data_IF_055709893522
#
_entry.id   IF_055709893522
#
_cell.length_a   1.000
_cell.length_b   1.000
_cell.length_c   1.000
_cell.angle_alpha   90.00
_cell.angle_beta   90.00
_cell.angle_gamma   90.00
#
_symmetry.space_group_name_H-M   'P 1'
#
loop_
_entity.id
_entity.type
_entity.pdbx_description
1 polymer ?
#
# COMPACT_ATOMS: atom_id res chain seq x y z
N UNK A 1 -11.95 -4.17 -19.91
CA UNK A 1 -11.72 -3.83 -18.55
C UNK A 1 -10.01 -4.27 -18.93
N UNK A 2 -9.30 -2.97 -19.31
CA UNK A 2 -8.06 -2.93 -19.91
C UNK A 2 -7.45 -2.91 -18.14
N UNK A 3 -6.64 -3.63 -17.46
CA UNK A 3 -5.72 -3.10 -16.05
C UNK A 3 -4.70 -2.52 -16.78
N UNK A 4 -4.62 -1.56 -16.95
CA UNK A 4 -3.14 -0.74 -17.84
C UNK A 4 -1.86 -1.45 -16.69
N UNK A 5 -1.00 -2.28 -17.93
CA UNK A 5 -0.40 -3.25 -17.52
C UNK A 5 0.89 -2.86 -16.25
N UNK A 6 1.08 -1.63 -16.77
CA UNK A 6 2.14 -0.79 -16.26
C UNK A 6 1.65 -0.74 -14.53
N UNK A 7 0.56 -0.57 -13.81
CA UNK A 7 -0.24 -0.27 -12.82
C UNK A 7 0.26 -1.49 -11.83
N UNK A 8 -0.45 -2.64 -12.72
CA UNK A 8 -0.30 -4.41 -12.25
C UNK A 8 1.31 -4.72 -12.27
N UNK A 9 2.04 -4.40 -12.80
CA UNK A 9 3.57 -4.81 -12.32
C UNK A 9 3.92 -3.69 -11.01
N UNK A 10 4.03 -2.36 -11.16
CA UNK A 10 3.83 -1.73 -9.95
C UNK A 10 3.46 -1.97 -8.89
N UNK A 11 1.73 -2.73 -8.73
CA UNK A 11 1.60 -3.23 -7.59
C UNK A 11 2.07 -4.18 -7.41
N UNK A 12 2.12 -5.48 -8.02
CA UNK A 12 3.15 -6.66 -7.62
C UNK A 12 4.79 -5.93 -7.10
N UNK A 13 4.78 -5.12 -7.63
CA UNK A 13 6.47 -4.69 -7.17
C UNK A 13 5.98 -4.18 -5.39
N UNK A 14 5.41 -3.54 -5.36
CA UNK A 14 5.31 -3.08 -4.24
C UNK A 14 4.98 -3.97 -3.17
N UNK A 15 3.91 -4.98 -3.44
CA UNK A 15 3.44 -6.37 -2.83
C UNK A 15 4.77 -7.14 -2.32
N UNK A 16 5.38 -7.53 -3.19
CA UNK A 16 7.17 -8.33 -2.92
C UNK A 16 7.95 -7.48 -2.10
N UNK A 17 7.72 -6.02 -1.94
CA UNK A 17 8.86 -5.10 -1.02
C UNK A 17 8.26 -5.06 0.02
N UNK A 18 6.57 -4.84 0.14
CA UNK A 18 5.82 -5.43 1.65
C UNK A 18 6.15 -6.77 2.73
N UNK A 19 6.36 -7.55 1.52
CA UNK A 19 6.98 -9.10 1.87
C UNK A 19 7.97 -9.54 2.32
N UNK A 20 9.05 -8.81 1.83
CA UNK A 20 10.26 -8.70 2.06
C UNK A 20 10.75 -8.05 3.19
N UNK A 21 9.78 -7.24 3.37
CA UNK A 21 10.10 -5.84 4.80
C UNK A 21 9.58 -6.60 5.51
N UNK A 22 8.37 -7.47 5.80
CA UNK A 22 7.87 -8.42 7.14
C UNK A 22 8.65 -9.12 7.32
N UNK A 23 9.21 -10.21 6.54
CA UNK A 23 10.17 -11.24 6.61
C UNK A 23 11.34 -10.42 7.30
N UNK A 24 11.88 -9.80 7.04
CA UNK A 24 13.21 -9.11 7.32
C UNK A 24 12.87 -8.55 8.92
N UNK A 25 11.40 -7.57 8.88
CA UNK A 25 11.45 -7.24 10.31
C UNK A 25 10.75 -8.42 11.58
N UNK A 26 11.16 -9.41 11.23
CA UNK A 26 10.26 -11.00 11.60
C UNK A 26 11.73 -11.42 11.95
N UNK A 27 12.19 -11.50 11.35
CA UNK A 27 13.86 -12.06 11.27
C UNK A 27 14.84 -11.40 11.99
N UNK A 28 14.98 -10.58 12.05
CA UNK A 28 15.40 -9.26 12.95
C UNK A 28 15.11 -8.51 14.26
N UNK A 29 13.90 -8.65 14.15
CA UNK A 29 13.14 -8.43 15.62
C UNK A 29 13.14 -6.53 15.44
N UNK A 30 13.32 -6.52 14.57
CA UNK A 30 13.24 -4.79 14.13
C UNK A 30 11.81 -4.03 13.56
N UNK A 31 10.67 -4.87 14.14
CA UNK A 31 9.23 -4.63 13.56
C UNK A 31 9.23 -2.64 13.66
N UNK A 32 9.65 -2.28 14.65
CA UNK A 32 9.94 -0.78 15.03
C UNK A 32 10.29 0.16 14.05
N UNK A 33 11.61 -0.34 13.60
CA UNK A 33 12.36 -0.29 12.16
C UNK A 33 11.41 -0.27 10.59
N UNK A 34 10.98 -1.24 10.44
CA UNK A 34 10.45 -1.72 9.41
C UNK A 34 9.19 -1.72 9.12
N UNK A 35 7.99 -1.79 10.16
CA UNK A 35 6.84 -1.03 10.03
C UNK A 35 6.20 -0.14 9.68
N UNK A 36 7.02 1.06 9.60
CA UNK A 36 6.52 2.07 9.16
C UNK A 36 6.76 2.49 7.35
N UNK A 37 7.91 1.52 7.22
CA UNK A 37 8.19 1.44 5.84
C UNK A 37 7.31 0.79 4.98
N UNK A 38 7.14 -0.66 5.66
CA UNK A 38 5.59 -1.23 5.74
C UNK A 38 4.42 -0.73 5.44
N UNK A 39 3.82 0.31 6.14
CA UNK A 39 2.74 1.07 6.11
C UNK A 39 2.64 2.13 4.95
N UNK A 40 3.95 2.63 4.45
CA UNK A 40 3.73 3.77 3.71
C UNK A 40 3.66 2.88 2.03
N UNK A 41 4.26 1.98 1.64
CA UNK A 41 4.48 1.28 0.81
C UNK A 41 2.62 0.17 0.75
N UNK A 42 1.89 -0.13 1.86
CA UNK A 42 0.66 -0.78 1.47
C UNK A 42 -0.49 1.07 1.30
N UNK A 43 -0.14 1.98 2.23
CA UNK A 43 -0.77 3.19 1.49
C UNK A 43 -0.41 3.15 0.03
N UNK A 44 0.44 3.71 -0.34
CA UNK A 44 0.62 4.05 -1.63
C UNK A 44 0.03 2.97 -2.81
N UNK A 45 0.03 1.42 -2.31
CA UNK A 45 -1.00 0.94 -2.66
C UNK A 45 -2.26 0.92 -3.33
N UNK A 46 -2.78 0.85 -2.20
CA UNK A 46 -4.09 1.54 -1.85
C UNK A 46 -4.46 2.96 -2.42
N UNK A 47 -3.65 4.02 -2.55
CA UNK A 47 -3.68 5.53 -3.99
C UNK A 47 -3.91 4.70 -5.17
N UNK A 48 -3.25 3.95 -5.18
CA UNK A 48 -3.09 3.69 -7.06
C UNK A 48 -4.12 2.54 -7.24
N UNK A 49 -4.66 2.00 -6.21
CA UNK A 49 -6.07 0.88 -6.62
C UNK A 49 -7.38 2.13 -6.29
N UNK A 50 -7.11 3.12 -6.00
CA UNK A 50 -8.10 4.07 -5.60
C UNK A 50 -8.60 5.01 -7.22
N UNK A 51 -7.34 4.89 -7.92
CA UNK A 51 -7.19 5.36 -8.97
C UNK A 51 -7.62 4.32 -10.37
N UNK A 52 -7.88 3.44 -10.03
CA UNK A 52 -8.16 1.61 -10.79
C UNK A 52 -9.99 1.73 -10.50
N UNK A 53 -10.53 2.72 -9.40
CA UNK A 53 -11.64 2.16 -9.02
C UNK A 53 -12.39 3.13 -9.43
N UNK A 54 -11.40 4.83 -9.54
CA UNK A 54 -12.31 5.89 -10.40
C UNK A 54 -12.28 5.56 -11.73
N UNK A 55 -11.38 5.05 -12.51
CA UNK A 55 -11.51 4.54 -13.72
C UNK A 55 -12.91 3.22 -14.10
N UNK A 56 -13.03 2.71 -12.74
CA UNK A 56 -14.26 1.91 -12.86
C UNK A 56 -15.37 2.70 -12.79
N UNK A 57 -15.81 3.52 -12.59
CA UNK A 57 -16.63 4.43 -11.61
C UNK A 57 -17.19 3.90 -10.61
N UNK A 58 -16.42 3.54 -10.06
CA UNK A 58 -16.80 2.72 -8.13
C UNK A 58 -16.01 3.67 -7.38
N UNK A 59 -17.26 5.17 -7.31
CA UNK A 59 -16.37 6.19 -6.57
C UNK A 59 -16.79 5.93 -4.77
N UNK A 60 -17.20 5.01 -4.40
CA UNK A 60 -17.60 4.37 -2.59
C UNK A 60 -15.83 4.03 -2.84
N UNK A 61 -15.91 2.85 -3.48
CA UNK A 61 -14.65 2.06 -3.29
C UNK A 61 -13.33 3.34 -3.73
N UNK A 62 -13.44 3.94 -4.20
CA UNK A 62 -12.43 4.92 -4.53
C UNK A 62 -11.52 5.84 -3.19
N UNK A 63 -13.07 6.26 -2.61
CA UNK A 63 -13.15 7.08 -1.44
C UNK A 63 -12.55 6.52 -0.13
N UNK A 64 -13.22 5.00 0.01
CA UNK A 64 -12.62 4.27 0.95
C UNK A 64 -10.98 4.15 0.66
N UNK A 65 -10.41 3.65 -0.70
CA UNK A 65 -9.14 2.87 -0.75
C UNK A 65 -8.29 4.59 -0.58
N UNK A 66 -8.63 5.98 -1.00
CA UNK A 66 -8.44 6.55 -0.41
C UNK A 66 -8.04 7.38 1.03
N UNK A 67 -8.98 6.77 1.65
CA UNK A 67 -9.00 7.11 3.27
C UNK A 67 -8.41 5.91 3.99
N UNK A 68 -7.71 4.69 3.68
CA UNK A 68 -7.59 3.93 4.02
C UNK A 68 -5.62 3.96 3.44
N UNK A 69 -5.78 4.39 2.33
CA UNK A 69 -4.23 4.63 1.86
C UNK A 69 -3.36 6.25 2.86
N UNK A 70 -4.10 7.06 3.36
CA UNK A 70 -3.88 8.42 3.86
C UNK A 70 -3.88 7.75 5.62
N UNK A 71 -4.83 7.12 5.73
CA UNK A 71 -4.33 6.69 7.19
C UNK A 71 -3.17 5.95 7.57
N UNK A 72 -3.13 5.03 6.57
CA UNK A 72 -1.57 3.98 6.41
C UNK A 72 -0.16 4.52 6.86
N UNK A 73 -0.27 5.92 5.83
CA UNK A 73 0.90 6.87 5.65
C UNK A 73 0.81 7.48 7.21
N UNK A 74 -0.29 7.86 7.74
CA UNK A 74 -0.14 8.86 8.69
C UNK A 74 0.42 7.94 10.06
N UNK A 75 -0.32 6.44 10.05
CA UNK A 75 0.25 5.83 11.21
C UNK A 75 1.76 5.49 10.89
N UNK A 76 2.48 5.40 10.04
CA UNK A 76 3.78 5.15 9.47
C UNK A 76 4.64 6.12 10.17
N UNK A 77 4.44 7.71 10.23
CA UNK A 77 4.73 8.98 10.80
C UNK A 77 5.19 7.95 12.10
N UNK A 78 4.19 7.76 13.28
CA UNK A 78 4.30 7.40 14.53
C UNK A 78 3.57 5.56 14.65
N UNK A 79 4.52 4.99 14.36
CA UNK A 79 4.35 3.57 14.61
C UNK A 79 4.58 3.30 16.28
N UNK A 80 3.32 2.23 16.67
CA UNK A 80 3.11 2.44 17.68
C UNK A 80 3.98 1.16 17.90
#
# INVERSE_FOLDING_TARGET
>A
MYYNSKIKIINISLTIIVLLTVIVSITTDSYKIYSPIMFIFLGAQNLLMAFNYFKLHKKNSAILSISVGIFLVLVSIKPF
#
